data_IF_996674331262
#
_entry.id   IF_996674331262
#
_cell.length_a   1.000
_cell.length_b   1.000
_cell.length_c   1.000
_cell.angle_alpha   90.00
_cell.angle_beta   90.00
_cell.angle_gamma   90.00
#
_symmetry.space_group_name_H-M   'P 1'
#
loop_
_entity.id
_entity.type
_entity.pdbx_description
1 polymer ?
#
# COMPACT_ATOMS: atom_id res chain seq x y z
N UNK A 1 -30.13 -42.03 -17.92
CA UNK A 1 -31.54 -41.25 -17.25
C UNK A 1 -31.85 -39.98 -18.33
N UNK A 2 -32.90 -40.32 -18.08
CA UNK A 2 -33.70 -38.77 -19.01
C UNK A 2 -33.12 -37.69 -18.69
N UNK A 3 -33.37 -37.14 -19.74
CA UNK A 3 -32.50 -35.26 -19.86
C UNK A 3 -32.83 -34.29 -18.71
N UNK A 4 -34.40 -34.65 -17.82
CA UNK A 4 -34.34 -34.10 -16.56
C UNK A 4 -33.97 -34.54 -15.43
N UNK A 5 -33.58 -35.58 -15.02
CA UNK A 5 -32.86 -36.06 -14.37
C UNK A 5 -31.67 -36.07 -14.24
N UNK A 6 -30.50 -35.72 -15.89
CA UNK A 6 -29.21 -35.29 -16.03
C UNK A 6 -29.70 -33.54 -15.54
N UNK A 7 -30.44 -32.96 -16.13
CA UNK A 7 -30.25 -31.62 -15.67
C UNK A 7 -30.93 -30.90 -14.33
N UNK A 8 -31.08 -31.87 -13.53
CA UNK A 8 -31.40 -31.56 -12.23
C UNK A 8 -30.04 -31.82 -11.02
N UNK A 9 -29.30 -32.74 -12.04
CA UNK A 9 -28.28 -33.39 -11.18
C UNK A 9 -27.00 -32.29 -11.69
N UNK A 10 -26.97 -31.65 -12.78
CA UNK A 10 -26.20 -30.87 -12.95
C UNK A 10 -26.74 -29.77 -11.95
N UNK A 11 -27.79 -29.13 -12.05
CA UNK A 11 -28.07 -27.92 -11.14
C UNK A 11 -27.94 -28.22 -9.65
N UNK A 12 -28.41 -29.41 -9.10
CA UNK A 12 -28.08 -29.59 -7.67
C UNK A 12 -26.41 -29.48 -7.33
N UNK A 13 -25.37 -29.93 -8.38
CA UNK A 13 -24.04 -29.72 -8.61
C UNK A 13 -23.32 -28.56 -8.49
N UNK A 14 -24.09 -27.89 -9.52
CA UNK A 14 -23.89 -26.27 -9.67
C UNK A 14 -24.05 -25.25 -8.63
N UNK A 15 -24.89 -25.62 -8.09
CA UNK A 15 -25.77 -25.19 -6.24
C UNK A 15 -24.93 -25.58 -5.54
N UNK A 16 -24.71 -26.68 -5.45
CA UNK A 16 -23.36 -27.43 -4.48
C UNK A 16 -22.11 -26.97 -4.79
N UNK A 17 -21.60 -26.77 -5.55
CA UNK A 17 -19.95 -25.84 -6.08
C UNK A 17 -20.46 -24.57 -5.88
N UNK A 18 -21.57 -23.84 -5.58
CA UNK A 18 -21.32 -22.17 -6.12
C UNK A 18 -21.35 -22.30 -4.53
N UNK A 19 -21.93 -22.54 -3.85
CA UNK A 19 -21.87 -22.90 -1.85
C UNK A 19 -20.76 -23.18 -1.55
N UNK A 20 -20.36 -24.75 -2.16
CA UNK A 20 -18.88 -24.25 -1.64
C UNK A 20 -17.39 -23.33 -2.10
N UNK A 21 -17.83 -22.79 -3.49
CA UNK A 21 -16.70 -21.66 -3.86
C UNK A 21 -17.13 -19.94 -2.24
N UNK A 22 -18.31 -20.12 -2.15
CA UNK A 22 -18.21 -19.22 -1.24
C UNK A 22 -17.67 -19.40 0.20
N UNK A 23 -17.69 -20.56 0.50
CA UNK A 23 -17.86 -21.33 2.03
C UNK A 23 -15.92 -20.77 2.09
N UNK A 24 -15.32 -21.29 0.60
CA UNK A 24 -13.95 -21.51 0.81
C UNK A 24 -13.54 -20.09 0.51
N UNK A 25 -13.81 -19.25 -0.11
CA UNK A 25 -13.86 -17.54 -0.39
C UNK A 25 -13.97 -17.29 1.57
N UNK A 26 -14.66 -17.18 2.13
CA UNK A 26 -14.83 -16.70 3.30
C UNK A 26 -13.82 -17.15 4.38
N UNK A 27 -13.58 -18.34 4.35
CA UNK A 27 -12.75 -19.35 5.25
C UNK A 27 -11.03 -18.72 4.92
N UNK A 28 -10.86 -18.54 3.56
CA UNK A 28 -9.49 -17.93 3.07
C UNK A 28 -9.47 -16.34 3.27
N UNK A 29 -11.08 -15.58 3.73
CA UNK A 29 -10.51 -13.99 3.57
C UNK A 29 -10.19 -14.27 4.92
N UNK A 30 -10.97 -14.96 6.04
CA UNK A 30 -10.56 -14.99 7.49
C UNK A 30 -9.00 -15.35 8.08
N UNK A 31 -8.85 -16.51 6.72
CA UNK A 31 -7.36 -16.64 7.36
C UNK A 31 -6.36 -15.99 7.38
N UNK A 32 -6.49 -14.59 6.39
CA UNK A 32 -6.01 -13.69 5.56
C UNK A 32 -5.79 -12.76 6.58
N UNK A 33 -7.19 -12.06 6.81
CA UNK A 33 -6.82 -11.66 8.35
C UNK A 33 -6.31 -11.78 9.63
N UNK A 34 -6.36 -12.93 10.08
CA UNK A 34 -6.04 -13.54 11.19
C UNK A 34 -4.22 -13.77 10.95
N UNK A 35 -4.26 -13.85 10.37
CA UNK A 35 -2.14 -13.47 10.09
C UNK A 35 -1.63 -12.20 10.00
N UNK A 36 -2.89 -11.26 9.22
CA UNK A 36 -2.32 -9.75 9.06
C UNK A 36 -2.55 -9.46 10.45
N UNK A 37 -3.41 -9.74 11.54
CA UNK A 37 -3.63 -9.33 12.67
C UNK A 37 -2.68 -9.99 13.56
N UNK A 38 -1.99 -11.11 13.47
CA UNK A 38 -0.58 -11.87 13.85
C UNK A 38 0.79 -10.95 13.24
N UNK A 39 0.40 -10.24 12.26
CA UNK A 39 2.02 -10.01 11.74
C UNK A 39 2.88 -11.23 11.00
N UNK A 40 2.13 -12.41 10.58
CA UNK A 40 2.34 -13.16 9.82
C UNK A 40 2.29 -13.66 8.29
N UNK A 41 3.00 -12.55 7.62
CA UNK A 41 3.43 -12.27 6.70
C UNK A 41 3.94 -13.55 5.31
N UNK A 42 4.35 -14.33 6.34
CA UNK A 42 5.25 -15.86 5.44
C UNK A 42 3.71 -16.45 5.92
N UNK A 43 3.14 -16.64 6.76
CA UNK A 43 1.97 -17.49 6.33
C UNK A 43 0.76 -17.14 5.62
N UNK A 44 0.35 -15.78 5.66
CA UNK A 44 -0.36 -14.81 4.71
C UNK A 44 0.01 -15.12 3.57
N UNK A 45 1.88 -15.36 2.69
CA UNK A 45 1.69 -15.05 1.59
C UNK A 45 1.76 -16.84 1.02
N UNK A 46 1.93 -17.79 2.12
CA UNK A 46 1.44 -19.32 1.20
C UNK A 46 0.32 -19.16 1.43
N UNK A 47 -0.58 -18.97 1.94
CA UNK A 47 -2.52 -18.61 1.76
C UNK A 47 -2.64 -17.93 0.24
N UNK A 48 -1.92 -17.23 0.25
CA UNK A 48 -2.20 -15.96 -1.44
C UNK A 48 -1.63 -16.55 -2.84
N UNK A 49 -0.14 -18.06 -2.45
CA UNK A 49 0.22 -18.67 -3.21
C UNK A 49 -0.41 -20.00 -3.73
N UNK A 50 -1.59 -20.41 -3.27
CA UNK A 50 -2.49 -21.30 -3.32
C UNK A 50 -3.14 -21.19 -4.82
N UNK A 51 -2.88 -21.99 -5.72
CA UNK A 51 -3.72 -22.46 -6.68
C UNK A 51 -5.15 -21.69 -6.74
N UNK A 52 -5.71 -22.61 -5.40
CA UNK A 52 -7.06 -21.89 -5.14
C UNK A 52 -7.48 -20.54 -4.97
N UNK A 53 -6.68 -20.07 -4.49
CA UNK A 53 -6.71 -18.33 -4.02
C UNK A 53 -6.92 -17.32 -5.48
N UNK A 54 -5.65 -17.89 -6.57
CA UNK A 54 -5.98 -17.58 -7.37
C UNK A 54 -7.53 -17.76 -8.28
N UNK A 55 -8.24 -18.68 -8.51
CA UNK A 55 -9.74 -19.21 -8.45
C UNK A 55 -10.46 -18.45 -7.95
N UNK A 56 -10.34 -18.22 -6.42
CA UNK A 56 -11.37 -17.32 -5.82
C UNK A 56 -11.29 -16.04 -5.72
N UNK A 57 -10.29 -15.24 -6.48
CA UNK A 57 -10.20 -13.70 -6.00
C UNK A 57 -9.38 -13.48 -7.37
N UNK A 58 -10.17 -12.14 -8.02
CA UNK A 58 -9.48 -11.80 -9.75
C UNK A 58 -7.59 -11.92 -8.95
N UNK A 59 -7.01 -11.48 -10.34
CA UNK A 59 -5.73 -11.66 -10.08
C UNK A 59 -5.29 -10.26 -9.81
N UNK A 60 -6.16 -9.03 -10.09
CA UNK A 60 -5.60 -8.12 -9.34
C UNK A 60 -5.06 -7.84 -7.30
N UNK A 61 -6.81 -8.39 -7.30
CA UNK A 61 -6.68 -8.19 -5.81
C UNK A 61 -5.79 -9.21 -5.16
N UNK A 62 -5.19 -10.38 -6.07
CA UNK A 62 -4.42 -11.20 -5.17
C UNK A 62 -2.91 -10.65 -5.04
N UNK A 63 -2.73 -10.16 -6.36
CA UNK A 63 -1.31 -9.23 -6.83
C UNK A 63 -0.84 -7.99 -5.74
N UNK A 64 -2.40 -7.50 -5.61
CA UNK A 64 -2.11 -6.19 -4.14
C UNK A 64 -1.87 -6.84 -3.02
N UNK A 65 -2.53 -7.42 -2.46
CA UNK A 65 -2.65 -8.24 -1.54
C UNK A 65 -0.91 -8.41 -1.17
N UNK A 66 -0.38 -9.06 -2.25
CA UNK A 66 0.71 -9.66 -2.17
C UNK A 66 1.60 -8.29 -2.25
N UNK A 67 1.30 -7.50 -2.95
CA UNK A 67 2.36 -5.88 -3.17
C UNK A 67 2.25 -5.66 -1.50
N UNK A 68 1.03 -5.62 -0.82
CA UNK A 68 1.39 -5.29 0.51
C UNK A 68 1.99 -5.86 1.48
N UNK A 69 1.72 -7.13 1.53
CA UNK A 69 2.93 -8.24 2.47
C UNK A 69 4.18 -8.02 2.05
N UNK A 70 4.57 -8.04 0.30
CA UNK A 70 6.21 -7.05 0.30
C UNK A 70 6.62 -5.87 0.52
N UNK A 71 5.99 -4.83 0.62
CA UNK A 71 6.05 -3.85 0.83
C UNK A 71 5.86 -3.63 3.03
N UNK A 72 5.30 -4.23 3.33
CA UNK A 72 5.63 -4.25 4.64
C UNK A 72 6.70 -5.71 5.28
N UNK A 73 7.47 -6.20 4.17
CA UNK A 73 8.73 -6.61 5.00
C UNK A 73 9.39 -5.92 4.28
N UNK A 74 9.88 -5.12 3.59
CA UNK A 74 10.42 -4.05 3.03
C UNK A 74 11.42 -5.14 1.57
N UNK A 75 10.75 -6.24 1.51
CA UNK A 75 10.96 -7.08 -0.03
C UNK A 75 11.05 -6.27 -1.46
N UNK A 76 12.37 -5.93 -1.35
CA UNK A 76 12.00 -4.37 -2.75
C UNK A 76 11.98 -5.50 -3.93
N UNK A 77 12.96 -6.32 -3.74
CA UNK A 77 12.85 -7.34 -5.48
C UNK A 77 11.27 -7.60 -5.53
N UNK A 78 10.57 -8.53 -4.24
CA UNK A 78 9.24 -8.92 -4.64
C UNK A 78 7.96 -7.88 -5.40
N UNK A 79 8.63 -6.48 -4.37
CA UNK A 79 7.45 -5.33 -4.73
C UNK A 79 8.08 -4.82 -5.81
N UNK A 80 8.78 -4.58 -6.43
CA UNK A 80 9.29 -3.78 -7.56
C UNK A 80 8.38 -5.37 -8.78
N UNK A 81 9.22 -6.05 -8.85
CA UNK A 81 8.28 -7.34 -9.57
C UNK A 81 7.09 -7.38 -10.08
N UNK A 82 6.03 -7.32 -8.95
CA UNK A 82 4.77 -7.30 -8.40
C UNK A 82 4.21 -5.80 -8.74
N UNK A 83 4.83 -5.07 -8.74
CA UNK A 83 4.28 -3.63 -9.28
C UNK A 83 4.25 -3.68 -10.84
N UNK A 84 5.57 -4.05 -11.47
CA UNK A 84 5.83 -4.44 -12.72
C UNK A 84 4.93 -5.41 -13.44
N UNK A 85 4.15 -7.03 -12.61
CA UNK A 85 3.38 -7.62 -13.10
C UNK A 85 2.14 -7.05 -13.00
N UNK A 86 1.81 -6.36 -12.03
CA UNK A 86 0.31 -5.62 -11.56
C UNK A 86 0.15 -4.68 -13.16
N UNK A 87 1.10 -3.46 -13.59
CA UNK A 87 1.03 -2.85 -14.71
C UNK A 87 1.23 -3.29 -15.94
N UNK A 88 0.98 -4.82 -16.41
CA UNK A 88 0.79 -5.60 -17.65
C UNK A 88 -0.95 -5.93 -17.43
N UNK A 89 -1.59 -5.38 -16.09
CA UNK A 89 -2.97 -5.91 -16.21
C UNK A 89 -3.99 -5.06 -16.85
N UNK A 90 -5.27 -5.54 -17.42
CA UNK A 90 -6.16 -4.30 -17.70
C UNK A 90 -7.04 -4.36 -16.30
N UNK A 91 -6.21 -3.09 -15.56
CA UNK A 91 -6.63 -2.16 -14.74
C UNK A 91 -7.90 -1.33 -14.89
N UNK A 92 -9.09 -1.14 -13.76
CA UNK A 92 -9.78 0.10 -14.04
C UNK A 92 -9.10 1.35 -13.32
N UNK A 93 -9.53 2.57 -13.73
CA UNK A 93 -8.82 3.88 -12.70
C UNK A 93 -8.53 3.51 -11.57
N UNK A 94 -9.56 3.46 -10.82
CA UNK A 94 -9.69 3.18 -9.80
C UNK A 94 -8.33 2.26 -9.15
N UNK A 95 -8.09 1.32 -9.70
CA UNK A 95 -7.12 0.24 -9.67
C UNK A 95 -5.68 0.86 -9.85
N UNK A 96 -5.88 1.64 -11.34
CA UNK A 96 -4.50 1.68 -11.14
C UNK A 96 -4.16 3.01 -10.64
N UNK A 97 -4.84 3.86 -9.79
CA UNK A 97 -4.38 5.45 -8.96
C UNK A 97 -4.12 4.56 -7.95
N UNK A 98 -4.74 3.30 -7.03
CA UNK A 98 -4.03 2.37 -5.78
C UNK A 98 -3.03 1.90 -5.98
N UNK A 99 -2.57 1.34 -6.77
CA UNK A 99 -1.44 0.75 -8.06
C UNK A 99 -0.53 1.89 -7.43
N UNK A 100 -0.70 3.44 -8.23
CA UNK A 100 0.35 4.23 -8.36
C UNK A 100 0.55 5.03 -7.31
N UNK A 101 -0.28 4.89 -6.24
CA UNK A 101 -0.26 5.83 -4.83
C UNK A 101 1.07 5.00 -4.30
N UNK A 102 1.17 3.19 -4.04
CA UNK A 102 1.69 2.44 -3.54
C UNK A 102 3.20 2.47 -4.35
N UNK A 103 2.96 2.09 -5.63
CA UNK A 103 4.16 2.55 -6.51
C UNK A 103 5.04 3.68 -6.15
N UNK A 104 4.78 4.73 -6.18
CA UNK A 104 4.98 6.14 -5.74
C UNK A 104 5.87 6.13 -4.30
N UNK A 105 5.12 5.97 -3.39
CA UNK A 105 5.94 5.63 -2.15
C UNK A 105 6.95 4.63 -1.89
N UNK A 106 6.73 3.70 -2.46
CA UNK A 106 8.03 2.40 -2.61
C UNK A 106 8.69 3.11 -3.61
N UNK A 107 9.11 3.73 -4.84
CA UNK A 107 10.09 4.33 -5.45
C UNK A 107 10.87 5.45 -4.70
N UNK A 108 9.88 5.99 -3.86
CA UNK A 108 10.47 7.34 -2.77
C UNK A 108 11.31 6.74 -1.88
N UNK A 109 10.81 5.25 -1.10
CA UNK A 109 11.89 4.85 -0.05
C UNK A 109 12.59 4.32 -0.29
N UNK A 110 12.84 3.82 -2.26
CA UNK A 110 14.43 3.19 -2.37
C UNK A 110 15.28 4.15 -3.21
N UNK A 111 14.60 5.31 -3.18
CA UNK A 111 15.79 6.51 -3.38
C UNK A 111 15.34 6.74 -5.11
N UNK A 112 14.36 5.88 -5.92
CA UNK A 112 14.36 5.76 -7.46
C UNK A 112 13.70 6.59 -8.01
N UNK A 113 14.62 7.27 -7.92
CA UNK A 113 13.89 8.86 -8.67
C UNK A 113 13.24 8.88 -10.22
N UNK A 114 13.80 8.41 -11.14
CA UNK A 114 13.58 8.34 -12.56
C UNK A 114 11.70 7.35 -12.38
N UNK A 115 11.77 6.34 -11.82
CA UNK A 115 10.38 5.86 -11.39
C UNK A 115 9.80 6.83 -10.57
N UNK A 116 9.46 7.04 -9.77
CA UNK A 116 9.10 7.60 -8.66
C UNK A 116 8.44 9.42 -9.68
N UNK A 117 9.33 9.33 -10.18
CA UNK A 117 8.98 10.64 -11.40
C UNK A 117 7.93 10.62 -12.07
N UNK A 118 7.86 9.36 -13.20
CA UNK A 118 6.89 8.71 -13.83
C UNK A 118 5.63 8.43 -13.10
N UNK A 119 5.58 7.79 -11.94
CA UNK A 119 4.38 7.50 -11.42
C UNK A 119 3.55 8.90 -10.72
N UNK A 120 4.41 10.15 -10.37
CA UNK A 120 3.98 11.04 -9.54
C UNK A 120 3.13 11.93 -10.90
N UNK A 121 3.74 11.74 -12.13
CA UNK A 121 3.11 12.21 -13.30
C UNK A 121 1.70 11.75 -13.51
N UNK A 122 2.05 10.45 -13.44
CA UNK A 122 0.36 10.01 -13.42
C UNK A 122 -0.61 10.11 -12.75
N UNK A 123 -0.07 10.40 -11.34
CA UNK A 123 -1.24 10.91 -9.90
C UNK A 123 -1.26 12.52 -10.04
N UNK A 124 -0.43 13.14 -10.60
CA UNK A 124 -1.05 14.48 -10.82
C UNK A 124 -2.17 15.00 -12.07
N UNK A 125 -2.23 13.83 -13.23
CA UNK A 125 -2.91 13.65 -14.42
C UNK A 125 -3.95 13.94 -13.69
N UNK A 126 -4.34 12.02 -13.22
CA UNK A 126 -4.84 11.72 -12.92
C UNK A 126 -5.69 10.98 -11.36
N UNK A 127 -5.44 11.81 -10.51
CA UNK A 127 -5.67 11.61 -8.90
C UNK A 127 -6.08 12.67 -8.51
N UNK A 128 -6.71 12.71 -7.03
CA UNK A 128 -7.04 14.01 -6.57
C UNK A 128 -5.81 15.26 -6.54
N UNK A 129 -6.28 16.23 -6.67
CA UNK A 129 -5.56 17.40 -6.44
C UNK A 129 -4.51 17.73 -5.36
N UNK A 130 -5.27 17.18 -3.99
CA UNK A 130 -4.84 17.64 -2.69
C UNK A 130 -3.59 16.44 -2.45
N UNK A 131 -4.54 15.21 -3.08
CA UNK A 131 -3.50 13.97 -2.76
C UNK A 131 -2.14 14.04 -3.72
N UNK A 132 -1.98 14.17 -5.15
CA UNK A 132 -0.99 15.10 -5.87
C UNK A 132 -0.14 15.64 -5.34
N UNK A 133 -0.73 16.93 -4.77
CA UNK A 133 0.22 17.71 -4.00
C UNK A 133 0.86 17.35 -2.67
N UNK A 134 0.51 16.76 -2.11
CA UNK A 134 1.36 16.30 -1.01
C UNK A 134 2.22 15.34 -1.42
N UNK A 135 2.25 14.53 -2.69
CA UNK A 135 2.82 13.43 -3.07
C UNK A 135 4.17 14.32 -4.07
N UNK A 136 3.17 15.08 -4.39
CA UNK A 136 4.28 16.39 -5.31
C UNK A 136 5.48 16.79 -3.76
N UNK A 137 4.91 17.02 -2.57
CA UNK A 137 5.84 17.78 -1.78
C UNK A 137 6.71 16.47 -1.27
N UNK A 138 6.48 15.65 -0.88
CA UNK A 138 7.09 14.10 -0.66
C UNK A 138 8.55 13.76 -1.95
N UNK A 139 7.87 13.96 -3.27
CA UNK A 139 8.96 13.59 -3.98
C UNK A 139 10.15 15.14 -3.99
N UNK A 140 9.44 16.28 -3.58
CA UNK A 140 10.30 17.39 -3.46
C UNK A 140 11.51 17.36 -2.53
N UNK A 141 11.11 16.61 -1.48
CA UNK A 141 11.88 16.97 -0.08
C UNK A 141 12.56 15.73 -0.05
N UNK A 142 12.27 14.36 -0.60
CA UNK A 142 13.10 13.18 0.08
C UNK A 142 13.78 12.65 -1.00
N UNK A 143 13.59 13.21 -2.57
CA UNK A 143 14.43 13.12 -4.17
C UNK A 143 15.08 13.97 -4.27
N UNK A 144 14.72 15.56 -4.17
CA UNK A 144 14.88 16.26 -4.87
C UNK A 144 15.90 17.11 -3.96
N UNK A 145 15.61 16.86 -2.31
CA UNK A 145 16.73 17.50 -1.36
C UNK A 145 16.11 19.23 -1.39
N UNK A 146 14.76 18.95 -1.51
CA UNK A 146 13.89 20.57 -1.31
C UNK A 146 13.83 20.70 0.67
N UNK A 147 13.51 22.13 0.55
CA UNK A 147 13.35 22.49 1.87
C UNK A 147 12.23 23.31 2.04
N UNK A 148 12.01 23.79 0.99
CA UNK A 148 11.03 24.80 0.43
C UNK A 148 9.11 25.30 1.10
N UNK A 149 8.67 23.87 1.81
CA UNK A 149 7.68 23.38 2.66
C UNK A 149 7.94 23.71 4.04
N UNK A 150 9.00 24.47 4.50
CA UNK A 150 9.24 24.35 5.98
C UNK A 150 8.09 25.34 6.60
N UNK A 151 7.93 26.54 6.19
CA UNK A 151 7.21 27.39 7.05
C UNK A 151 5.09 26.95 6.79
N UNK A 152 4.99 26.41 5.50
CA UNK A 152 3.87 25.58 5.55
C UNK A 152 3.67 24.93 6.21
N UNK A 153 4.58 23.72 6.61
CA UNK A 153 4.20 22.40 7.45
C UNK A 153 4.21 22.99 9.08
N UNK A 154 5.72 23.70 9.01
CA UNK A 154 5.10 24.01 10.92
C UNK A 154 3.94 24.69 11.43
N UNK A 155 3.44 25.24 10.33
CA UNK A 155 1.98 26.05 10.69
C UNK A 155 0.71 24.86 10.66
N UNK A 156 0.98 23.86 9.85
CA UNK A 156 -0.01 22.47 9.94
C UNK A 156 0.67 22.32 10.98
N UNK A 157 1.94 21.88 11.58
CA UNK A 157 2.09 21.21 13.02
C UNK A 157 1.36 21.53 13.92
N UNK A 158 1.29 22.78 13.70
CA UNK A 158 0.75 23.66 15.44
C UNK A 158 -1.54 22.97 15.52
N UNK A 159 -1.69 22.28 14.56
CA UNK A 159 -3.19 21.97 14.84
C UNK A 159 -2.91 20.20 14.35
N UNK A 160 -2.12 19.55 13.91
CA UNK A 160 -1.70 18.22 13.98
C UNK A 160 -1.39 17.89 15.34
N UNK A 161 -2.27 16.53 15.11
CA UNK A 161 -1.98 15.31 16.47
C UNK A 161 -1.41 13.76 15.56
N UNK A 162 -1.07 12.74 16.78
CA UNK A 162 -1.00 11.67 16.78
C UNK A 162 -0.33 11.20 15.38
N UNK A 163 -0.94 10.36 14.28
CA UNK A 163 -0.25 10.08 12.96
C UNK A 163 0.03 11.24 11.60
N UNK A 164 -0.84 12.36 11.77
CA UNK A 164 -0.48 13.02 10.66
C UNK A 164 0.95 13.64 11.37
N UNK A 165 0.64 14.44 12.84
CA UNK A 165 1.61 14.84 13.59
C UNK A 165 3.07 14.45 13.31
N UNK A 166 3.22 13.32 13.36
CA UNK A 166 4.07 12.01 13.13
C UNK A 166 4.87 12.14 11.82
N UNK A 167 4.10 12.43 10.72
CA UNK A 167 4.62 12.54 9.55
C UNK A 167 5.17 13.83 8.95
N UNK A 168 4.32 15.05 9.45
CA UNK A 168 4.70 16.37 9.78
C UNK A 168 5.99 16.51 9.89
N UNK A 169 6.39 15.91 11.10
CA UNK A 169 7.74 15.92 11.91
C UNK A 169 8.67 15.10 11.16
N UNK A 170 8.46 13.99 10.53
CA UNK A 170 9.37 13.46 9.82
C UNK A 170 9.68 13.98 8.36
N UNK A 171 8.70 14.82 8.08
CA UNK A 171 9.34 15.34 6.70
C UNK A 171 9.57 16.99 7.06
N UNK A 172 9.58 17.88 8.00
CA UNK A 172 10.09 18.59 8.59
C UNK A 172 11.50 18.12 8.99
N UNK A 173 12.07 17.16 9.60
CA UNK A 173 13.60 16.27 9.66
C UNK A 173 14.28 16.25 8.83
N UNK A 174 13.66 15.76 7.61
CA UNK A 174 14.35 15.72 6.35
C UNK A 174 14.67 16.94 5.37
N UNK A 175 13.81 17.80 5.55
CA UNK A 175 13.74 19.20 5.05
C UNK A 175 14.73 20.32 5.64
N UNK A 176 14.89 20.20 6.78
CA UNK A 176 15.87 20.73 8.12
C UNK A 176 17.31 20.19 7.72
N UNK A 177 17.53 19.07 7.71
CA UNK A 177 18.95 18.25 7.14
C UNK A 177 19.14 18.65 5.41
N UNK A 178 18.13 19.12 4.71
CA UNK A 178 18.45 19.32 3.54
C UNK A 178 19.11 20.32 3.41
N UNK A 179 18.62 21.39 3.95
CA UNK A 179 18.77 22.67 4.82
C UNK A 179 20.09 23.27 5.91
N UNK A 180 21.35 21.79 6.01
CA UNK A 180 22.01 22.02 6.65
C UNK A 180 21.83 22.09 8.01
N UNK A 181 20.61 22.35 8.44
CA UNK A 181 20.20 22.23 10.33
C UNK A 181 20.08 20.90 10.73
N UNK A 182 21.42 20.13 11.43
CA UNK A 182 21.21 19.08 12.01
C UNK A 182 20.62 19.19 13.39
N UNK A 183 20.33 20.22 13.90
CA UNK A 183 20.30 20.51 15.28
C UNK A 183 18.18 20.54 15.12
N UNK A 184 18.11 21.16 14.61
CA UNK A 184 16.59 21.24 14.36
C UNK A 184 15.79 20.05 13.38
N UNK A 185 16.56 19.54 12.82
CA UNK A 185 16.52 17.86 12.18
C UNK A 185 16.22 17.10 13.15
N UNK A 186 17.76 16.83 13.59
CA UNK A 186 17.36 15.74 15.57
C UNK A 186 16.18 16.47 16.38
N UNK A 187 15.58 17.36 16.27
CA UNK A 187 14.68 17.56 17.38
C UNK A 187 13.20 17.40 16.39
N UNK A 188 13.00 17.22 15.10
CA UNK A 188 12.10 16.98 14.90
C UNK A 188 12.02 15.27 14.51
N UNK A 189 13.17 15.17 14.29
CA UNK A 189 12.99 13.24 14.32
C UNK A 189 12.76 12.63 15.56
N UNK A 190 13.25 12.96 16.51
CA UNK A 190 12.87 12.69 18.02
C UNK A 190 11.78 13.00 18.91
N UNK A 191 11.08 13.84 17.59
CA UNK A 191 9.31 14.03 18.00
C UNK A 191 8.43 13.66 17.20
N UNK A 192 8.81 12.78 16.44
CA UNK A 192 7.97 11.93 15.19
C UNK A 192 7.77 10.57 15.56
N UNK A 193 9.36 10.38 16.05
CA UNK A 193 9.47 8.85 17.31
C UNK A 193 8.85 8.74 18.35
N UNK A 194 8.49 9.95 18.98
CA UNK A 194 7.93 9.81 20.34
C UNK A 194 6.21 9.80 19.82
N UNK A 195 6.03 10.22 19.18
CA UNK A 195 4.27 10.55 18.54
C UNK A 195 3.88 9.18 17.86
N UNK A 196 5.06 8.64 16.68
CA UNK A 196 4.68 6.87 16.70
C UNK A 196 4.13 6.32 17.81
N UNK A 197 5.29 6.04 18.88
CA UNK A 197 5.38 5.14 19.72
C UNK A 197 4.42 5.24 20.70
N UNK A 198 3.75 6.47 21.29
CA UNK A 198 2.13 7.09 21.68
C UNK A 198 1.33 6.64 20.67
N UNK A 199 1.06 6.74 19.43
CA UNK A 199 0.30 6.03 18.56
C UNK A 199 0.01 5.11 18.50
N UNK A 200 1.05 3.70 18.13
CA UNK A 200 1.38 2.39 18.71
C UNK A 200 1.55 1.68 20.30
N UNK A 201 0.59 2.12 20.76
CA UNK A 201 0.38 1.46 22.32
C UNK A 201 1.40 -0.61 22.37
N UNK A 202 2.01 -0.61 22.86
CA UNK A 202 2.68 -1.87 22.79
C UNK A 202 1.15 -3.06 23.09
N UNK A 203 1.44 -3.99 22.23
CA UNK A 203 0.19 -5.18 22.55
C UNK A 203 0.98 -5.90 23.92
#
# INVERSE_FOLDING_TARGET
>A
MDMKTIGIVVVVVAVGFTIYMEVQKRTTFAKLEAYLREGDLNNYLKVLNRPLTSVLYPKYNVLFMRLNAALAMDDVEASERIIREMGSLKMSEEQALALAAKAFSFYVEIGDEPHAREVLSYLEEHGDREAARADRRTYDVFLKGSYAYIDEMERALSEAAGMEEALLCQMLSVQYENKGDEGRAASYCERAERTLAAAMPDK
#
